data_IF_084946847640
#
_entry.id   IF_084946847640
#
_cell.length_a   1.000
_cell.length_b   1.000
_cell.length_c   1.000
_cell.angle_alpha   90.00
_cell.angle_beta   90.00
_cell.angle_gamma   90.00
#
_symmetry.space_group_name_H-M   'P 1'
#
loop_
_entity.id
_entity.type
_entity.pdbx_description
1 polymer ?
#
# COMPACT_ATOMS: atom_id res chain seq x y z
N UNK A 1 -61.10 6.45 16.60
CA UNK A 1 -61.04 5.85 15.27
C UNK A 1 -59.62 4.72 15.30
N UNK A 2 -59.55 3.59 15.70
CA UNK A 2 -58.64 2.71 16.15
C UNK A 2 -57.59 2.44 14.95
N UNK A 3 -56.50 1.96 15.46
CA UNK A 3 -54.80 1.54 15.03
C UNK A 3 -55.24 0.35 14.44
N UNK A 4 -54.02 -0.28 14.00
CA UNK A 4 -53.62 -1.51 13.05
C UNK A 4 -53.14 -1.32 11.86
N UNK A 5 -52.35 -1.44 10.94
CA UNK A 5 -50.85 -2.25 10.97
C UNK A 5 -50.85 -3.01 10.67
N UNK A 6 -49.78 -3.23 9.18
CA UNK A 6 -48.41 -4.21 8.61
C UNK A 6 -47.35 -3.78 8.15
N UNK A 7 -46.44 -4.73 8.52
CA UNK A 7 -45.28 -4.10 7.54
C UNK A 7 -44.91 -5.26 6.52
N UNK A 8 -44.40 -5.17 5.61
CA UNK A 8 -43.30 -5.68 4.42
C UNK A 8 -42.45 -4.93 3.77
N UNK A 9 -41.36 -5.93 3.22
CA UNK A 9 -39.97 -5.61 3.71
C UNK A 9 -38.93 -5.04 3.14
N UNK A 10 -37.86 -4.17 3.68
CA UNK A 10 -36.66 -3.92 3.07
C UNK A 10 -35.59 -5.04 2.32
N UNK A 11 -35.37 -4.70 0.80
CA UNK A 11 -34.45 -5.61 0.12
C UNK A 11 -32.90 -4.72 -0.25
N UNK A 12 -31.81 -5.34 -0.04
CA UNK A 12 -30.43 -4.67 0.41
C UNK A 12 -29.51 -3.75 -1.08
N UNK A 13 -29.11 -3.09 -1.06
CA UNK A 13 -28.09 -2.45 -1.19
C UNK A 13 -27.34 -3.10 -2.27
N UNK A 14 -26.84 -2.89 -3.57
CA UNK A 14 -26.41 -3.14 -4.30
C UNK A 14 -25.05 -3.15 -4.83
N UNK A 15 -24.00 -4.31 -4.97
CA UNK A 15 -22.47 -3.95 -5.00
C UNK A 15 -22.27 -3.31 -5.99
N UNK A 16 -22.41 -2.57 -6.36
CA UNK A 16 -22.10 -2.51 -8.59
C UNK A 16 -21.58 -1.05 -8.84
N UNK A 17 -20.87 0.08 -7.24
CA UNK A 17 -20.25 1.18 -7.31
C UNK A 17 -18.57 1.13 -7.49
N UNK A 18 -18.34 0.13 -6.99
CA UNK A 18 -16.73 -0.21 -6.63
C UNK A 18 -15.37 -0.85 -8.45
N UNK A 19 -16.62 -0.76 -9.06
CA UNK A 19 -15.87 -1.83 -10.63
C UNK A 19 -15.41 -0.64 -11.63
N UNK A 20 -15.82 0.93 -11.09
CA UNK A 20 -15.61 1.60 -12.35
C UNK A 20 -14.62 2.63 -12.63
N UNK A 21 -13.17 2.23 -11.62
CA UNK A 21 -12.32 3.57 -11.67
C UNK A 21 -10.86 2.64 -12.17
N UNK A 22 -10.83 1.68 -13.21
CA UNK A 22 -10.08 1.25 -14.06
C UNK A 22 -9.99 0.72 -15.33
N UNK A 23 -9.69 1.71 -16.43
CA UNK A 23 -10.01 1.09 -18.01
C UNK A 23 -8.82 2.08 -18.19
N UNK A 24 -7.72 1.83 -18.95
CA UNK A 24 -7.46 2.70 -20.22
C UNK A 24 -7.94 1.56 -21.55
N UNK A 25 -7.80 2.97 -22.54
CA UNK A 25 -8.37 2.14 -24.03
C UNK A 25 -6.48 1.99 -24.78
N UNK A 26 -7.14 0.36 -25.27
CA UNK A 26 -6.43 0.76 -26.31
C UNK A 26 -6.03 1.53 -27.55
N UNK A 27 -4.64 2.00 -27.93
CA UNK A 27 -4.77 2.40 -29.57
C UNK A 27 -3.00 1.13 -29.95
N UNK A 28 -3.54 1.24 -31.40
CA UNK A 28 -2.44 0.88 -32.42
C UNK A 28 -1.17 1.71 -32.38
N UNK A 29 -0.05 1.12 -33.00
CA UNK A 29 -0.07 0.07 -33.71
C UNK A 29 2.00 0.39 -34.48
N UNK A 30 2.46 -1.03 -34.95
CA UNK A 30 4.11 -0.99 -35.17
C UNK A 30 4.88 -0.07 -35.66
N UNK A 31 6.12 -0.32 -35.05
CA UNK A 31 7.44 -0.19 -35.26
C UNK A 31 8.12 -0.06 -35.02
N UNK A 32 9.02 -1.26 -34.82
CA UNK A 32 10.12 -2.00 -33.99
C UNK A 32 10.55 -2.82 -35.12
N UNK A 33 11.75 -2.35 -36.26
CA UNK A 33 12.49 -3.05 -36.77
C UNK A 33 13.91 -2.01 -36.92
N UNK A 34 14.97 -2.76 -36.70
CA UNK A 34 16.18 -2.56 -37.09
C UNK A 34 16.88 -0.91 -36.43
N UNK A 35 16.96 -0.96 -35.41
CA UNK A 35 18.61 -0.33 -35.10
C UNK A 35 19.93 -1.54 -33.61
N UNK A 36 20.89 -0.95 -33.95
CA UNK A 36 21.91 -1.95 -33.25
C UNK A 36 22.30 -3.70 -32.76
N UNK A 37 22.63 -3.57 -33.89
CA UNK A 37 23.53 -4.43 -34.26
C UNK A 37 24.99 -3.93 -33.46
N UNK A 38 25.65 -4.61 -33.08
CA UNK A 38 27.10 -4.60 -32.27
C UNK A 38 27.58 -3.38 -31.42
N UNK A 39 28.19 -3.77 -30.28
CA UNK A 39 28.92 -3.85 -29.72
C UNK A 39 29.77 -4.73 -28.31
N UNK A 40 31.19 -5.30 -27.67
CA UNK A 40 31.97 -6.00 -27.81
C UNK A 40 31.68 -6.62 -25.60
N UNK A 41 32.09 -7.25 -25.22
CA UNK A 41 31.95 -7.85 -23.62
C UNK A 41 33.11 -7.46 -23.03
N UNK A 42 32.87 -6.13 -21.44
CA UNK A 42 33.88 -6.07 -20.87
C UNK A 42 33.51 -6.44 -19.36
N UNK A 43 34.42 -6.73 -18.35
CA UNK A 43 34.19 -7.96 -17.25
C UNK A 43 33.56 -8.02 -16.28
N UNK A 44 32.75 -8.91 -15.43
CA UNK A 44 32.22 -8.88 -14.06
C UNK A 44 33.23 -8.82 -12.82
N UNK A 45 32.24 -7.71 -12.16
CA UNK A 45 32.88 -7.36 -10.80
C UNK A 45 31.94 -7.75 -9.90
N UNK A 46 32.20 -8.55 -8.39
CA UNK A 46 31.36 -8.70 -7.85
C UNK A 46 30.90 -7.96 -6.74
N UNK A 47 29.51 -7.34 -6.59
CA UNK A 47 29.07 -6.97 -5.42
C UNK A 47 28.72 -5.95 -4.87
N UNK A 48 27.98 -5.17 -5.78
CA UNK A 48 27.02 -4.30 -5.70
C UNK A 48 25.25 -4.59 -5.63
N UNK A 49 24.91 -4.38 -4.72
CA UNK A 49 23.22 -3.73 -4.30
C UNK A 49 23.03 -3.14 -5.82
N UNK A 50 21.97 -3.93 -6.88
CA UNK A 50 21.30 -3.31 -7.75
C UNK A 50 20.32 -2.78 -7.46
N UNK A 51 20.42 -1.34 -7.85
CA UNK A 51 19.04 -0.38 -7.83
C UNK A 51 18.95 -0.11 -9.04
N UNK A 52 18.01 -0.39 -9.57
CA UNK A 52 17.43 -0.35 -10.72
C UNK A 52 16.17 1.14 -10.91
N UNK A 53 16.66 2.17 -11.48
CA UNK A 53 15.96 3.19 -11.85
C UNK A 53 15.07 3.19 -13.22
N UNK A 54 14.24 2.88 -13.22
CA UNK A 54 13.41 3.04 -14.98
C UNK A 54 13.10 4.57 -14.94
N UNK A 55 13.25 5.75 -15.31
CA UNK A 55 12.83 6.92 -15.46
C UNK A 55 12.27 6.24 -17.62
N UNK A 56 11.09 6.52 -17.15
CA UNK A 56 10.76 6.92 -18.80
C UNK A 56 10.60 8.61 -19.02
N UNK A 57 11.49 9.23 -19.73
CA UNK A 57 11.77 10.03 -20.10
C UNK A 57 12.12 10.26 -21.80
N UNK A 58 10.73 10.52 -22.25
CA UNK A 58 11.15 11.34 -23.89
C UNK A 58 11.23 12.24 -23.99
N UNK A 59 12.34 12.97 -24.25
CA UNK A 59 12.96 14.70 -24.44
C UNK A 59 12.76 14.91 -26.34
N UNK A 60 12.14 15.39 -27.05
CA UNK A 60 11.87 15.80 -27.91
C UNK A 60 11.49 17.43 -28.18
N UNK A 61 12.02 18.31 -29.29
CA UNK A 61 12.27 19.72 -29.02
C UNK A 61 11.53 20.18 -30.36
N UNK A 62 10.49 20.75 -30.56
CA UNK A 62 9.47 21.47 -31.51
C UNK A 62 8.11 22.16 -30.64
N UNK A 63 8.10 23.65 -31.38
CA UNK A 63 7.95 24.62 -31.00
C UNK A 63 5.89 24.56 -31.30
N UNK A 64 5.50 25.43 -29.72
CA UNK A 64 4.17 26.07 -30.23
C UNK A 64 3.28 25.45 -29.84
N UNK A 65 2.70 24.92 -31.22
CA UNK A 65 1.60 23.81 -30.93
C UNK A 65 1.54 22.28 -30.76
N UNK A 66 2.96 22.06 -31.14
CA UNK A 66 3.10 20.70 -30.72
C UNK A 66 3.18 20.21 -29.16
N UNK A 67 3.06 21.19 -28.04
CA UNK A 67 2.89 21.15 -26.86
C UNK A 67 1.40 20.20 -26.43
N UNK A 68 0.09 21.08 -26.88
CA UNK A 68 -0.85 20.13 -26.55
C UNK A 68 -0.89 18.29 -26.84
N UNK A 69 -0.56 17.82 -28.30
CA UNK A 69 -0.06 16.51 -28.47
C UNK A 69 0.67 15.90 -27.85
N UNK A 70 2.10 16.51 -27.43
CA UNK A 70 2.56 15.80 -26.39
C UNK A 70 2.68 15.75 -24.84
N UNK A 71 1.51 16.93 -24.70
CA UNK A 71 0.73 16.33 -23.47
C UNK A 71 -0.18 15.30 -23.32
N UNK A 72 -0.63 15.15 -24.51
CA UNK A 72 -1.63 14.00 -24.86
C UNK A 72 -0.85 12.40 -24.81
N UNK A 73 0.19 12.62 -25.47
CA UNK A 73 1.15 11.63 -25.58
C UNK A 73 2.44 11.19 -24.43
N UNK A 74 2.37 11.73 -23.38
CA UNK A 74 3.08 12.12 -22.53
C UNK A 74 2.11 10.95 -20.80
N UNK A 75 3.06 10.01 -20.99
CA UNK A 75 2.82 9.13 -19.72
C UNK A 75 2.98 9.66 -18.39
N UNK A 76 2.03 9.06 -17.26
CA UNK A 76 2.32 9.71 -16.27
C UNK A 76 3.64 9.50 -15.92
N UNK A 77 4.42 10.11 -14.54
CA UNK A 77 5.03 9.59 -13.98
C UNK A 77 5.21 8.15 -13.02
N UNK A 78 5.22 6.56 -13.14
CA UNK A 78 5.49 5.76 -12.69
C UNK A 78 6.74 5.02 -12.29
N UNK A 79 6.97 4.72 -11.33
CA UNK A 79 7.72 3.97 -10.94
C UNK A 79 8.16 3.02 -10.08
N UNK A 80 8.90 1.91 -10.65
CA UNK A 80 8.97 0.47 -9.98
C UNK A 80 10.50 0.15 -9.85
N UNK A 81 10.63 0.44 -8.47
CA UNK A 81 11.55 -0.02 -7.63
C UNK A 81 12.27 -1.84 -7.47
N UNK A 82 12.68 -2.26 -8.30
CA UNK A 82 12.84 -4.17 -8.14
C UNK A 82 14.45 -4.49 -7.53
N UNK A 83 14.32 -4.79 -6.26
CA UNK A 83 15.54 -5.23 -5.68
C UNK A 83 15.55 -6.49 -5.11
N UNK A 84 16.61 -7.42 -5.12
CA UNK A 84 17.04 -8.60 -4.91
C UNK A 84 17.93 -8.22 -3.43
N UNK A 85 17.84 -9.34 -2.80
CA UNK A 85 18.57 -9.41 -0.98
C UNK A 85 17.95 -10.76 -0.95
N UNK A 86 18.70 -11.06 0.25
CA UNK A 86 18.37 -12.52 1.19
C UNK A 86 18.49 -12.08 2.74
N UNK A 87 17.20 -12.84 3.49
CA UNK A 87 16.92 -12.57 4.91
C UNK A 87 18.59 -13.04 5.93
N UNK A 88 18.89 -13.11 5.46
CA UNK A 88 20.47 -14.06 6.02
C UNK A 88 21.33 -12.76 6.23
N UNK A 89 21.60 -11.64 5.28
CA UNK A 89 22.33 -10.72 4.88
C UNK A 89 21.99 -9.23 6.15
N UNK A 90 22.98 -9.09 6.57
CA UNK A 90 23.30 -7.84 7.91
C UNK A 90 22.46 -6.92 7.04
N UNK A 91 22.74 -6.65 5.74
CA UNK A 91 22.52 -5.42 5.16
C UNK A 91 21.16 -5.22 4.65
N UNK A 92 20.37 -6.70 5.16
CA UNK A 92 18.77 -6.66 4.57
C UNK A 92 17.66 -5.65 5.07
N UNK A 93 16.97 -5.51 3.92
CA UNK A 93 16.18 -4.46 4.91
C UNK A 93 14.61 -4.33 4.75
N UNK A 94 14.38 -5.65 4.40
CA UNK A 94 13.25 -6.18 4.41
C UNK A 94 12.01 -5.92 5.67
N UNK A 95 12.61 -6.12 6.71
CA UNK A 95 11.79 -5.36 7.97
C UNK A 95 11.68 -3.96 7.77
N UNK A 96 12.94 -3.03 7.19
CA UNK A 96 12.51 -1.79 7.26
C UNK A 96 11.80 -1.57 6.05
N UNK A 97 11.41 -2.05 5.20
CA UNK A 97 10.75 -1.93 3.76
C UNK A 97 9.06 -2.13 4.47
N UNK A 98 8.78 -3.14 5.50
CA UNK A 98 7.65 -3.63 5.88
C UNK A 98 6.88 -2.60 7.36
N UNK A 99 8.00 -1.72 8.15
CA UNK A 99 7.83 -1.26 9.34
C UNK A 99 7.68 -0.04 8.82
N UNK A 100 8.38 0.57 8.07
CA UNK A 100 7.62 2.10 7.06
C UNK A 100 6.53 1.77 6.06
N UNK A 101 6.10 1.42 5.71
CA UNK A 101 5.41 1.39 5.16
C UNK A 101 3.81 0.90 6.07
N UNK A 102 3.29 2.08 7.32
CA UNK A 102 2.13 2.18 8.32
C UNK A 102 0.67 1.89 7.95
N UNK A 103 0.65 2.18 6.71
CA UNK A 103 -1.13 1.99 6.35
C UNK A 103 -1.65 1.13 5.43
N UNK A 104 -1.89 0.05 5.66
CA UNK A 104 -1.90 -1.49 4.83
C UNK A 104 -3.70 -1.48 4.47
N UNK A 105 -4.06 -1.65 3.46
CA UNK A 105 -5.25 -2.14 3.05
C UNK A 105 -5.55 -3.50 2.82
N UNK A 106 -4.74 -4.05 1.85
CA UNK A 106 -5.05 -5.41 1.48
C UNK A 106 -3.24 -5.84 1.55
N UNK A 107 -4.20 -7.29 1.42
CA UNK A 107 -2.59 -8.25 1.50
C UNK A 107 -3.09 -9.23 0.72
N UNK A 108 -2.14 -9.89 -0.24
CA UNK A 108 -2.58 -10.93 -1.15
C UNK A 108 -1.53 -11.78 -0.85
N UNK A 109 -1.14 -13.51 -0.96
CA UNK A 109 -0.52 -14.63 -0.55
C UNK A 109 -0.69 -15.25 -1.50
N UNK A 110 0.59 -15.82 -2.17
CA UNK A 110 0.06 -16.64 -3.44
C UNK A 110 0.80 -17.78 -2.92
N UNK A 111 0.25 -19.43 -3.00
CA UNK A 111 1.34 -20.04 -2.57
C UNK A 111 1.19 -21.61 -4.09
N UNK A 112 1.94 -21.10 -4.72
CA UNK A 112 2.11 -22.16 -5.90
C UNK A 112 2.42 -23.30 -5.27
N UNK A 113 1.52 -24.73 -6.09
CA UNK A 113 1.81 -26.23 -5.69
C UNK A 113 0.60 -26.48 -4.41
N UNK A 114 0.35 -25.73 -3.90
CA UNK A 114 -0.52 -25.83 -2.39
C UNK A 114 -2.01 -26.05 -2.65
N UNK A 115 -3.03 -26.50 -2.08
CA UNK A 115 -4.22 -26.61 -2.26
C UNK A 115 -4.60 -25.70 -1.00
N UNK A 116 -4.83 -26.22 0.24
CA UNK A 116 -5.11 -25.38 0.92
C UNK A 116 -4.59 -24.64 1.94
N UNK A 117 -4.41 -23.77 2.24
CA UNK A 117 -3.73 -22.77 3.05
C UNK A 117 -3.19 -23.45 4.20
N UNK A 118 -1.58 -23.40 3.91
CA UNK A 118 -0.91 -24.17 5.46
C UNK A 118 -1.33 -23.53 6.95
N UNK A 119 -1.65 -24.24 7.45
CA UNK A 119 -2.30 -23.81 9.16
C UNK A 119 -1.39 -23.00 9.85
N UNK A 120 -0.10 -22.87 9.79
CA UNK A 120 0.50 -22.13 10.63
C UNK A 120 0.55 -20.52 9.98
N UNK A 121 0.04 -20.66 8.26
CA UNK A 121 -0.18 -19.35 7.67
C UNK A 121 -1.46 -19.02 8.21
N UNK A 122 -2.73 -19.81 8.14
CA UNK A 122 -3.90 -19.77 8.29
C UNK A 122 -4.16 -18.83 9.98
N UNK A 123 -3.29 -19.82 10.55
CA UNK A 123 -3.50 -19.60 12.47
C UNK A 123 -3.28 -17.93 12.17
N UNK A 124 -1.66 -17.75 11.50
CA UNK A 124 -1.90 -16.57 11.89
C UNK A 124 -2.09 -15.38 11.44
N UNK A 125 -2.76 -15.36 10.44
CA UNK A 125 -3.81 -14.89 9.87
C UNK A 125 -5.28 -14.32 11.06
N UNK A 126 -5.48 -15.82 11.25
CA UNK A 126 -6.71 -15.78 12.13
C UNK A 126 -6.19 -15.15 13.58
N UNK A 127 -4.95 -15.05 13.73
CA UNK A 127 -4.62 -14.23 15.35
C UNK A 127 -4.47 -12.56 14.48
N UNK A 128 -5.16 -12.19 13.49
CA UNK A 128 -4.66 -10.82 12.93
C UNK A 128 -5.66 -9.83 14.41
N UNK A 129 -6.50 -10.41 14.91
CA UNK A 129 -7.51 -10.15 15.78
C UNK A 129 -8.61 -9.09 14.97
N UNK A 130 -9.03 -7.41 15.44
CA UNK A 130 -9.47 -6.90 14.73
C UNK A 130 -8.80 -5.24 14.71
N UNK A 131 -9.32 -4.51 14.05
CA UNK A 131 -8.80 -2.64 13.80
C UNK A 131 -10.07 -2.25 14.28
N UNK A 132 -9.94 -0.90 14.35
CA UNK A 132 -11.55 -0.64 14.81
C UNK A 132 -11.80 1.13 13.97
N UNK A 133 -13.26 1.03 14.16
CA UNK A 133 -13.49 2.30 13.13
C UNK A 133 -14.40 2.70 14.24
N UNK A 134 -13.78 4.45 14.23
CA UNK A 134 -14.60 5.41 15.88
C UNK A 134 -15.19 6.70 14.45
N UNK A 135 -16.11 7.25 14.67
CA UNK A 135 -16.95 8.06 13.92
C UNK A 135 -16.80 9.50 14.88
N UNK A 136 -16.37 10.76 14.00
CA UNK A 136 -16.61 12.03 14.51
C UNK A 136 -15.73 12.38 15.46
N UNK A 137 -14.18 11.46 15.80
CA UNK A 137 -13.33 12.09 16.32
C UNK A 137 -12.85 12.83 16.32
N UNK A 138 -12.16 13.88 17.15
CA UNK A 138 -11.86 15.19 17.44
C UNK A 138 -10.34 14.52 17.26
N UNK A 139 -9.39 15.50 16.18
CA UNK A 139 -8.11 15.36 16.48
C UNK A 139 -7.31 15.92 17.44
N UNK A 140 -8.05 16.57 18.32
CA UNK A 140 -7.56 16.87 19.94
C UNK A 140 -7.53 15.94 20.78
N UNK A 141 -8.08 14.92 20.75
CA UNK A 141 -7.92 13.70 21.45
C UNK A 141 -6.72 13.37 21.32
N UNK A 142 -5.78 13.05 20.43
CA UNK A 142 -4.85 12.83 20.20
C UNK A 142 -4.08 13.65 21.09
N UNK A 143 -3.72 14.81 21.14
CA UNK A 143 -2.94 15.49 21.50
C UNK A 143 -3.16 15.24 23.36
N UNK A 144 -4.16 15.06 23.70
CA UNK A 144 -3.92 15.07 25.14
C UNK A 144 -3.48 14.79 25.92
N UNK A 145 -3.21 14.42 27.03
CA UNK A 145 -1.72 13.95 27.58
C UNK A 145 -2.24 12.44 28.20
N UNK A 146 -3.60 11.91 28.38
CA UNK A 146 -4.01 10.72 28.95
C UNK A 146 -3.98 9.81 27.24
N UNK A 147 -4.45 10.12 26.39
CA UNK A 147 -4.04 9.66 25.16
C UNK A 147 -2.28 9.42 25.13
N UNK A 148 -1.65 10.27 25.06
CA UNK A 148 -0.59 10.34 24.98
C UNK A 148 0.39 9.02 26.08
N UNK A 149 0.28 9.25 27.09
CA UNK A 149 0.77 8.49 28.34
C UNK A 149 0.10 6.94 27.78
N UNK A 150 -1.51 6.91 27.63
CA UNK A 150 -1.91 5.05 27.56
C UNK A 150 -1.49 4.56 26.16
N UNK A 151 -1.82 5.52 25.38
CA UNK A 151 -1.41 4.62 23.84
C UNK A 151 -0.11 4.71 23.01
N UNK A 152 1.03 6.32 22.72
CA UNK A 152 1.37 6.47 22.71
C UNK A 152 2.93 6.26 23.12
N UNK A 153 3.23 6.20 24.42
CA UNK A 153 4.12 5.74 25.66
C UNK A 153 4.18 4.39 25.77
N UNK A 154 3.06 3.13 25.28
CA UNK A 154 3.01 2.18 25.45
C UNK A 154 2.64 1.23 24.40
N UNK A 155 2.86 1.45 23.40
CA UNK A 155 2.75 0.79 21.89
C UNK A 155 2.97 1.53 20.72
N UNK A 156 2.69 1.02 19.56
CA UNK A 156 2.31 1.50 18.15
C UNK A 156 0.63 1.54 17.79
N UNK A 157 0.45 3.11 17.96
CA UNK A 157 -0.89 3.39 17.64
C UNK A 157 -0.33 4.25 16.17
N UNK A 158 -1.89 3.85 15.35
CA UNK A 158 -2.28 3.95 13.89
C UNK A 158 -3.58 4.36 14.26
N UNK A 159 -3.58 5.58 13.40
CA UNK A 159 -5.30 6.59 13.24
C UNK A 159 -4.48 6.76 11.54
N UNK A 160 -6.12 7.15 10.72
CA UNK A 160 -6.03 7.16 9.58
C UNK A 160 -7.38 7.60 9.13
N UNK A 161 -7.39 9.18 8.56
CA UNK A 161 -8.95 9.77 8.35
C UNK A 161 -9.81 8.77 7.50
N UNK A 162 -10.41 8.44 7.77
CA UNK A 162 -11.57 7.35 6.77
C UNK A 162 -12.77 7.96 5.68
N UNK A 163 -12.88 7.62 4.28
CA UNK A 163 -13.31 8.42 3.46
C UNK A 163 -13.27 9.63 3.20
N UNK A 164 -11.86 10.20 3.41
CA UNK A 164 -11.34 11.45 3.01
C UNK A 164 -10.26 10.94 1.91
N UNK A 165 -10.60 11.92 0.65
CA UNK A 165 -9.97 11.89 -0.25
C UNK A 165 -8.97 13.29 -0.29
N UNK A 166 -7.59 12.50 -0.41
CA UNK A 166 -6.61 13.37 0.23
C UNK A 166 -6.24 14.78 -1.58
N UNK A 167 -6.45 14.49 -2.11
CA UNK A 167 -6.64 15.69 -3.12
C UNK A 167 -7.75 16.87 -2.70
N UNK A 168 -8.61 16.22 -2.16
CA UNK A 168 -10.29 17.11 -2.17
C UNK A 168 -10.77 17.32 -0.35
N UNK A 169 -10.73 16.60 0.13
CA UNK A 169 -10.45 17.14 1.72
C UNK A 169 -9.69 16.52 2.40
N UNK A 170 -9.83 17.77 3.46
CA UNK A 170 -8.60 17.52 4.66
C UNK A 170 -8.68 16.08 5.35
N UNK A 171 -7.02 15.50 5.80
CA UNK A 171 -6.71 14.51 5.86
C UNK A 171 -5.68 14.16 6.94
N UNK A 172 -5.92 13.31 8.10
CA UNK A 172 -5.35 13.56 9.30
C UNK A 172 -4.48 11.60 9.22
N UNK A 173 -3.50 11.37 10.08
CA UNK A 173 -3.03 10.31 9.88
C UNK A 173 -2.01 10.43 11.61
N UNK A 174 -2.12 9.38 12.84
CA UNK A 174 -1.03 9.34 13.73
C UNK A 174 -0.59 8.10 12.92
N UNK A 175 1.07 8.20 12.91
CA UNK A 175 2.14 7.11 12.67
C UNK A 175 2.01 6.94 14.11
N UNK A 176 2.74 5.22 14.10
CA UNK A 176 3.40 4.51 15.55
C UNK A 176 4.75 5.66 15.53
N UNK A 177 5.36 6.29 15.35
CA UNK A 177 6.52 7.74 15.63
C UNK A 177 5.87 8.33 16.73
N UNK A 178 4.50 8.48 16.95
CA UNK A 178 4.19 9.35 17.62
C UNK A 178 3.82 11.06 16.99
N UNK A 179 4.36 10.40 15.63
CA UNK A 179 4.05 11.72 14.84
C UNK A 179 2.45 11.91 13.96
N UNK A 180 1.71 12.88 14.56
CA UNK A 180 0.20 13.69 14.27
C UNK A 180 0.37 14.32 12.86
N UNK A 181 0.38 13.78 11.87
CA UNK A 181 0.54 14.42 10.49
C UNK A 181 -1.34 15.07 9.76
N UNK A 182 -1.68 16.26 9.53
CA UNK A 182 -2.51 16.93 8.87
C UNK A 182 -2.08 17.25 7.73
N UNK A 183 -2.93 16.51 6.56
CA UNK A 183 -2.88 17.51 5.24
C UNK A 183 -4.16 18.02 4.85
N UNK A 184 -3.72 19.41 4.94
CA UNK A 184 -5.47 20.33 5.07
C UNK A 184 -5.03 21.42 3.38
N UNK A 185 -6.18 21.92 3.46
CA UNK A 185 -6.80 22.84 2.77
C UNK A 185 -6.14 24.38 3.01
N UNK A 186 -6.00 25.09 2.63
CA UNK A 186 -5.24 26.47 2.34
C UNK A 186 -6.15 26.98 3.79
N UNK A 187 -7.39 27.13 3.38
CA UNK A 187 -8.74 28.06 4.04
C UNK A 187 -8.03 27.03 5.12
N UNK A 188 -8.40 26.18 5.64
CA UNK A 188 -8.15 25.01 6.86
C UNK A 188 -6.75 25.68 7.65
N UNK A 189 -5.67 25.54 6.81
CA UNK A 189 -4.20 25.80 7.47
C UNK A 189 -4.62 27.26 7.97
N UNK A 190 -4.51 28.48 7.46
CA UNK A 190 -4.72 29.58 7.68
C UNK A 190 -5.65 29.84 8.50
N UNK A 191 -6.93 29.64 8.88
CA UNK A 191 -7.93 29.34 9.93
C UNK A 191 -6.98 28.35 11.68
N UNK A 192 -6.43 27.30 11.09
CA UNK A 192 -5.77 26.89 12.22
C UNK A 192 -4.65 27.70 12.89
N UNK A 193 -4.01 28.45 11.93
CA UNK A 193 -2.57 29.15 12.58
C UNK A 193 -1.80 28.46 12.89
N UNK A 194 -1.60 26.82 12.36
CA UNK A 194 -0.47 26.01 12.97
C UNK A 194 0.70 26.26 12.04
N UNK A 195 2.21 25.95 13.09
CA UNK A 195 3.15 25.92 11.74
C UNK A 195 3.15 24.54 10.95
N UNK A 196 2.92 24.96 9.51
CA UNK A 196 3.32 23.94 8.82
C UNK A 196 4.14 24.10 7.52
N UNK A 197 4.13 23.31 6.37
CA UNK A 197 4.59 23.50 4.96
C UNK A 197 3.36 23.41 3.82
N UNK A 198 3.51 23.95 2.79
CA UNK A 198 2.96 23.39 1.51
C UNK A 198 3.57 22.10 1.23
N UNK A 199 2.38 21.63 0.79
CA UNK A 199 2.47 20.19 0.09
C UNK A 199 3.44 19.84 -1.01
N UNK A 200 4.04 19.08 -1.35
CA UNK A 200 5.01 18.84 -2.48
C UNK A 200 4.73 19.04 -4.01
N UNK A 201 3.23 18.32 -3.49
CA UNK A 201 2.38 18.23 -4.93
C UNK A 201 1.73 19.37 -5.41
N UNK A 202 1.61 20.70 -4.60
CA UNK A 202 1.24 22.38 -4.73
C UNK A 202 1.82 22.97 -6.22
N UNK A 203 0.82 23.08 -7.01
CA UNK A 203 1.61 23.69 -8.04
C UNK A 203 1.79 25.21 -8.05
N UNK A 204 1.92 26.17 -8.82
CA UNK A 204 2.45 27.77 -8.26
C UNK A 204 1.65 28.17 -7.45
N UNK A 205 0.26 27.70 -6.72
CA UNK A 205 0.08 28.65 -6.04
C UNK A 205 -0.18 27.09 -4.70
N UNK A 206 0.21 27.24 -3.59
CA UNK A 206 0.12 26.33 -2.62
C UNK A 206 -1.15 26.15 -1.78
N UNK A 207 -1.96 25.27 -2.62
CA UNK A 207 -3.45 24.60 -2.10
C UNK A 207 -3.78 24.26 -1.21
N UNK A 208 -2.47 23.56 -0.86
CA UNK A 208 -2.28 21.96 0.29
C UNK A 208 -1.67 22.53 1.52
N UNK A 209 -1.25 22.62 2.49
CA UNK A 209 -0.07 22.31 3.60
C UNK A 209 -0.14 21.22 4.46
N UNK A 210 0.88 20.84 4.64
CA UNK A 210 1.00 19.50 5.52
C UNK A 210 1.36 19.93 7.11
N UNK A 211 0.69 19.92 8.22
CA UNK A 211 1.47 19.71 9.74
C UNK A 211 1.48 19.01 10.31
N UNK A 212 2.70 18.90 11.12
CA UNK A 212 3.86 17.73 11.94
C UNK A 212 3.92 18.30 12.74
N UNK A 213 3.16 17.42 13.77
CA UNK A 213 2.87 17.45 15.05
C UNK A 213 3.52 16.26 15.71
N UNK A 214 5.17 16.62 16.19
CA UNK A 214 5.50 15.36 16.91
C UNK A 214 4.66 15.16 18.64
N UNK A 215 4.02 13.96 19.12
CA UNK A 215 3.73 14.01 20.22
C UNK A 215 4.89 13.55 21.52
N UNK A 216 5.92 13.30 20.51
CA UNK A 216 6.68 12.66 21.59
C UNK A 216 7.68 13.78 21.80
N UNK A 217 8.02 14.63 21.63
CA UNK A 217 8.27 15.87 22.08
C UNK A 217 8.53 16.51 23.31
N UNK A 218 9.45 16.52 24.17
CA UNK A 218 9.56 16.88 25.16
C UNK A 218 8.74 18.49 25.49
N UNK A 219 8.80 19.61 24.68
CA UNK A 219 8.22 20.33 24.66
C UNK A 219 6.83 20.41 24.29
N UNK A 220 6.30 19.57 24.22
CA UNK A 220 4.46 19.19 24.48
C UNK A 220 4.64 18.64 25.72
N UNK A 221 5.48 19.37 26.76
CA UNK A 221 4.57 19.07 28.21
C UNK A 221 3.77 20.37 28.34
N UNK A 222 2.69 19.57 29.47
CA UNK A 222 1.52 20.48 29.63
C UNK A 222 1.24 21.85 30.07
N UNK A 223 2.60 22.25 30.81
CA UNK A 223 3.01 23.59 30.60
C UNK A 223 3.84 24.53 29.50
N UNK A 224 3.67 23.69 28.75
CA UNK A 224 4.47 23.97 27.90
C UNK A 224 3.68 25.14 26.77
N UNK A 225 4.57 26.32 26.18
CA UNK A 225 3.51 27.44 25.24
C UNK A 225 3.53 26.62 23.95
N UNK A 226 3.92 26.01 23.52
CA UNK A 226 3.51 24.65 22.25
C UNK A 226 2.51 23.98 22.39
N UNK A 227 2.49 23.48 23.49
CA UNK A 227 1.23 22.55 23.51
C UNK A 227 -0.03 23.09 24.14
N UNK A 228 -0.08 24.51 24.66
CA UNK A 228 -1.16 25.20 24.94
C UNK A 228 -1.42 25.81 23.70
N UNK A 229 -0.70 25.95 22.50
CA UNK A 229 -1.14 26.59 21.35
C UNK A 229 -1.61 25.48 20.25
N UNK A 230 -1.40 24.21 20.49
CA UNK A 230 -1.70 23.27 19.63
C UNK A 230 -3.24 23.12 20.16
N UNK A 231 -3.34 22.66 21.50
CA UNK A 231 -4.22 22.10 22.34
C UNK A 231 -5.79 23.54 21.96
N UNK A 232 -5.51 24.61 22.46
CA UNK A 232 -6.36 25.94 21.51
C UNK A 232 -6.59 25.95 20.68
N UNK A 233 -5.88 25.83 19.56
CA UNK A 233 -5.63 25.64 17.93
C UNK A 233 -7.14 24.47 17.70
N UNK A 234 -6.69 22.79 17.85
CA UNK A 234 -7.42 22.13 18.07
C UNK A 234 -9.12 21.62 18.65
N UNK A 235 -8.90 22.42 19.84
CA UNK A 235 -10.15 22.17 20.93
C UNK A 235 -10.88 23.11 20.47
N UNK A 236 -10.83 24.59 20.06
CA UNK A 236 -11.46 25.92 20.26
C UNK A 236 -11.61 27.09 19.10
N UNK A 237 -9.98 26.47 18.23
CA UNK A 237 -9.79 27.78 17.00
C UNK A 237 -11.29 26.96 15.76
N UNK A 238 -10.52 26.05 16.07
CA UNK A 238 -10.94 25.07 14.63
C UNK A 238 -10.91 23.56 14.90
N UNK A 239 -11.90 23.34 15.74
CA UNK A 239 -11.93 21.90 15.56
C UNK A 239 -12.25 20.91 14.50
N UNK A 240 -11.12 20.20 14.24
CA UNK A 240 -11.30 19.12 12.96
C UNK A 240 -11.73 17.88 13.31
N UNK A 241 -13.01 17.35 12.96
CA UNK A 241 -13.33 16.46 13.10
C UNK A 241 -13.50 14.84 12.02
N UNK A 242 -12.93 14.08 12.40
CA UNK A 242 -13.05 12.64 11.30
C UNK A 242 -13.41 11.65 11.57
N UNK A 243 -13.91 10.77 10.68
CA UNK A 243 -13.90 9.74 11.18
C UNK A 243 -12.80 8.74 11.01
N UNK A 244 -12.27 7.43 11.73
CA UNK A 244 -10.78 7.33 11.89
C UNK A 244 -11.20 5.32 12.29
N UNK A 245 -9.97 4.92 10.97
CA UNK A 245 -9.60 3.79 11.20
C UNK A 245 -8.15 3.58 12.09
N UNK A 246 -8.27 2.89 13.25
CA UNK A 246 -7.44 2.98 14.47
C UNK A 246 -6.99 1.15 14.71
N UNK A 247 -5.76 1.19 14.91
CA UNK A 247 -5.10 0.23 15.40
C UNK A 247 -4.15 0.40 16.67
N UNK A 248 -3.59 -0.44 17.43
CA UNK A 248 -2.42 -0.20 18.09
C UNK A 248 -2.21 -1.92 18.67
N UNK A 249 -0.92 -1.80 18.70
CA UNK A 249 0.03 -3.18 18.53
C UNK A 249 0.65 -2.35 19.74
N UNK A 250 0.03 -3.24 21.29
CA UNK A 250 0.60 -3.23 22.44
C UNK A 250 -0.30 -5.11 23.09
N UNK A 251 0.67 -5.41 24.32
CA UNK A 251 0.09 -6.37 25.16
C UNK A 251 -1.52 -6.42 25.07
N UNK A 252 -2.23 -5.33 24.97
CA UNK A 252 -3.85 -5.08 26.04
C UNK A 252 -5.15 -4.76 25.17
N UNK A 253 -4.85 -5.04 23.81
CA UNK A 253 -6.14 -4.49 22.77
C UNK A 253 -6.96 -3.49 23.66
N UNK A 254 -7.89 -4.20 24.73
CA UNK A 254 -8.86 -3.78 25.81
C UNK A 254 -9.34 -2.42 25.71
N UNK A 255 -7.80 -1.68 25.75
CA UNK A 255 -7.69 -0.39 26.65
C UNK A 255 -8.93 0.92 25.60
N UNK A 256 -8.23 0.57 24.34
CA UNK A 256 -9.04 1.16 23.09
C UNK A 256 -10.54 1.49 23.27
N UNK A 257 -11.17 0.51 23.53
CA UNK A 257 -12.63 1.12 23.34
C UNK A 257 -13.04 0.89 24.75
N UNK A 258 -12.34 1.04 26.50
CA UNK A 258 -12.81 1.38 27.04
C UNK A 258 -12.67 2.77 27.46
N UNK A 259 -11.05 3.63 26.20
CA UNK A 259 -10.91 5.21 26.51
C UNK A 259 -11.40 6.00 25.61
N UNK A 260 -12.25 5.34 24.24
CA UNK A 260 -13.31 6.20 23.51
C UNK A 260 -14.74 5.63 23.68
N UNK A 261 -14.91 5.25 24.90
CA UNK A 261 -16.12 4.95 25.11
C UNK A 261 -17.70 5.59 25.14
N UNK A 262 -16.97 6.83 25.22
CA UNK A 262 -17.91 8.32 24.78
C UNK A 262 -18.21 8.33 23.04
N UNK A 263 -17.62 8.10 22.16
CA UNK A 263 -17.51 7.79 20.72
C UNK A 263 -18.12 6.67 19.95
N UNK A 264 -18.70 6.42 19.12
CA UNK A 264 -19.42 5.82 18.56
C UNK A 264 -18.14 4.97 17.78
N UNK A 265 -17.56 4.49 18.42
CA UNK A 265 -16.56 3.02 18.27
C UNK A 265 -17.20 1.49 17.95
N UNK A 266 -16.71 0.74 16.65
CA UNK A 266 -17.19 -0.20 16.62
C UNK A 266 -15.99 -1.29 16.15
N UNK A 267 -15.87 -2.32 16.63
CA UNK A 267 -14.72 -3.34 16.26
C UNK A 267 -14.74 -3.87 15.25
N UNK A 268 -14.05 -3.80 14.29
CA UNK A 268 -14.23 -4.14 12.79
C UNK A 268 -13.14 -5.81 11.95
N UNK A 269 -13.78 -7.03 11.82
CA UNK A 269 -12.72 -8.18 11.73
C UNK A 269 -12.26 -7.72 10.17
N UNK A 270 -11.15 -8.64 10.06
CA UNK A 270 -10.67 -8.76 8.51
C UNK A 270 -11.33 -9.20 7.72
N UNK A 271 -11.54 -9.35 6.27
CA UNK A 271 -12.36 -9.91 5.69
C UNK A 271 -11.13 -10.78 5.12
N UNK A 272 -11.39 -12.02 5.37
CA UNK A 272 -10.24 -12.82 4.61
C UNK A 272 -11.03 -13.63 3.18
N UNK A 273 -10.43 -13.63 2.62
CA UNK A 273 -10.83 -14.91 1.06
C UNK A 273 -9.90 -15.80 0.86
N UNK A 274 -9.93 -16.72 0.65
CA UNK A 274 -8.84 -18.02 0.35
C UNK A 274 -9.64 -19.09 -0.35
N UNK A 275 -9.08 -18.85 -1.88
CA UNK A 275 -9.20 -19.81 -3.22
C UNK A 275 -8.08 -20.43 -3.78
N UNK A 276 -8.60 -21.54 -3.93
CA UNK A 276 -7.55 -22.72 -4.85
C UNK A 276 -7.84 -22.55 -5.93
N UNK A 277 -7.05 -22.03 -6.82
CA UNK A 277 -6.80 -21.60 -8.61
C UNK A 277 -6.52 -23.15 -8.65
N UNK A 278 -7.04 -23.84 -9.72
CA UNK A 278 -6.45 -24.93 -10.34
C UNK A 278 -5.65 -24.56 -12.26
N UNK A 279 -4.95 -25.43 -12.82
CA UNK A 279 -4.25 -25.27 -13.21
C UNK A 279 -3.69 -23.37 -13.95
N UNK A 280 -3.29 -23.25 -13.07
CA UNK A 280 -2.82 -21.94 -13.17
C UNK A 280 -1.38 -21.80 -13.89
N UNK A 281 -1.33 -21.10 -14.76
CA UNK A 281 0.03 -20.93 -15.17
C UNK A 281 1.01 -20.06 -14.65
N UNK A 282 1.37 -20.32 -13.87
CA UNK A 282 2.93 -19.76 -13.19
C UNK A 282 3.98 -19.30 -14.20
N UNK A 283 4.78 -17.99 -13.38
CA UNK A 283 5.57 -18.04 -14.84
C UNK A 283 6.94 -18.67 -14.11
N UNK A 284 8.23 -18.80 -14.41
CA UNK A 284 9.36 -19.82 -14.13
C UNK A 284 10.20 -18.10 -14.10
N UNK A 285 10.58 -18.45 -12.60
CA UNK A 285 11.38 -17.23 -12.15
C UNK A 285 13.30 -18.28 -11.51
N UNK A 286 13.83 -17.09 -11.61
CA UNK A 286 14.92 -17.67 -11.25
C UNK A 286 15.85 -16.85 -9.57
N UNK A 287 15.66 -16.84 -8.51
CA UNK A 287 16.28 -15.88 -7.51
C UNK A 287 17.46 -15.10 -7.98
N UNK A 288 18.13 -15.27 -8.67
CA UNK A 288 19.66 -14.99 -9.17
C UNK A 288 19.59 -13.88 -10.01
N UNK A 289 18.35 -13.87 -10.76
CA UNK A 289 17.96 -13.07 -12.36
C UNK A 289 16.98 -12.19 -12.37
N UNK A 290 16.85 -10.77 -11.26
CA UNK A 290 16.33 -10.07 -11.31
C UNK A 290 15.59 -9.62 -12.95
N UNK A 291 16.54 -9.05 -13.57
CA UNK A 291 15.52 -8.83 -15.67
C UNK A 291 15.43 -10.27 -16.61
N UNK A 292 15.20 -11.35 -15.46
CA UNK A 292 15.33 -12.84 -16.20
C UNK A 292 16.47 -13.31 -17.03
N UNK A 293 16.14 -14.35 -17.82
CA UNK A 293 17.09 -14.57 -19.31
C UNK A 293 15.68 -14.75 -20.34
N UNK A 294 16.09 -14.58 -21.23
CA UNK A 294 14.71 -15.20 -22.68
C UNK A 294 15.03 -16.68 -22.60
N UNK A 295 13.59 -17.18 -22.55
CA UNK A 295 13.88 -18.60 -22.88
C UNK A 295 13.78 -19.43 -21.65
N UNK A 296 14.37 -19.05 -20.26
CA UNK A 296 14.80 -19.38 -19.28
C UNK A 296 14.32 -18.96 -17.79
N UNK A 297 14.14 -17.47 -17.76
CA UNK A 297 13.44 -17.15 -16.82
C UNK A 297 12.86 -15.99 -17.09
N UNK A 298 11.56 -15.59 -16.34
CA UNK A 298 11.02 -14.47 -16.33
C UNK A 298 11.54 -12.96 -15.52
N UNK A 299 11.08 -12.00 -15.80
CA UNK A 299 11.60 -10.64 -15.44
C UNK A 299 10.73 -10.08 -14.17
N UNK A 300 11.24 -9.85 -12.75
CA UNK A 300 10.75 -9.29 -11.93
C UNK A 300 9.28 -8.58 -12.27
N UNK A 301 9.34 -7.62 -13.25
CA UNK A 301 8.32 -6.71 -13.73
C UNK A 301 7.18 -7.35 -14.20
N UNK A 302 7.12 -8.64 -15.02
CA UNK A 302 6.53 -8.94 -15.97
C UNK A 302 5.44 -9.81 -14.60
N UNK A 303 6.64 -10.10 -13.19
CA UNK A 303 5.93 -11.22 -12.71
C UNK A 303 4.81 -10.25 -11.61
N UNK A 304 5.41 -9.31 -11.60
CA UNK A 304 4.72 -8.24 -10.62
C UNK A 304 3.33 -7.95 -11.04
N UNK A 305 3.09 -7.37 -12.64
CA UNK A 305 1.97 -7.23 -13.25
C UNK A 305 1.36 -8.64 -13.77
N UNK A 306 1.50 -10.29 -13.63
CA UNK A 306 0.88 -11.51 -13.85
C UNK A 306 0.24 -11.15 -12.20
N UNK A 307 1.29 -11.05 -11.33
CA UNK A 307 0.51 -11.08 -9.58
C UNK A 307 -0.38 -10.20 -9.62
N UNK A 308 -0.40 -8.99 -10.06
CA UNK A 308 -1.56 -8.15 -9.98
C UNK A 308 -2.86 -8.76 -10.67
N UNK A 309 -2.72 -9.16 -11.99
CA UNK A 309 -4.05 -10.17 -12.51
C UNK A 309 -4.51 -11.23 -12.44
N UNK A 310 -3.76 -11.62 -11.87
CA UNK A 310 -3.86 -13.01 -10.64
C UNK A 310 -4.87 -12.52 -9.64
N UNK A 311 -4.10 -11.42 -8.78
CA UNK A 311 -4.52 -11.29 -7.59
C UNK A 311 -6.40 -10.82 -7.72
N UNK A 312 -6.77 -10.25 -8.91
CA UNK A 312 -7.80 -9.80 -9.56
C UNK A 312 -8.58 -10.67 -10.22
N UNK A 313 -8.39 -11.74 -10.11
CA UNK A 313 -8.93 -13.16 -10.97
C UNK A 313 -9.49 -12.79 -12.40
N UNK A 314 -8.09 -12.07 -12.81
CA UNK A 314 -8.19 -11.95 -14.31
C UNK A 314 -7.49 -13.28 -15.23
N UNK A 315 -7.84 -14.00 -16.41
CA UNK A 315 -8.01 -14.98 -16.52
C UNK A 315 -6.66 -14.69 -17.48
N UNK A 316 -5.60 -15.28 -17.84
CA UNK A 316 -4.14 -15.00 -18.30
C UNK A 316 -3.86 -16.46 -19.35
N UNK A 317 -4.75 -16.90 -20.13
CA UNK A 317 -5.05 -17.90 -20.86
C UNK A 317 -5.31 -17.68 -22.11
N UNK A 318 -5.31 -16.63 -22.48
CA UNK A 318 -5.69 -16.08 -23.75
C UNK A 318 -6.43 -16.46 -25.01
N UNK A 319 -7.39 -17.26 -24.18
CA UNK A 319 -8.92 -17.91 -24.88
C UNK A 319 -9.66 -16.81 -25.64
N UNK A 320 -9.89 -17.09 -26.70
CA UNK A 320 -10.43 -16.11 -27.25
C UNK A 320 -11.77 -16.38 -27.58
N UNK A 321 -12.92 -16.44 -26.56
CA UNK A 321 -14.76 -16.27 -26.16
C UNK A 321 -15.62 -15.40 -27.34
N UNK A 322 -15.52 -14.40 -26.12
CA UNK A 322 -16.27 -13.11 -27.34
C UNK A 322 -15.54 -12.28 -26.98
N UNK A 323 -14.57 -12.06 -26.67
CA UNK A 323 -13.47 -10.67 -26.78
C UNK A 323 -11.88 -11.31 -26.38
N UNK A 324 -10.75 -10.43 -27.01
CA UNK A 324 -9.38 -11.09 -27.32
C UNK A 324 -8.76 -10.18 -25.87
N UNK A 325 -8.45 -11.01 -24.97
CA UNK A 325 -7.56 -10.78 -23.56
C UNK A 325 -6.01 -10.69 -24.72
N UNK A 326 -5.24 -9.73 -24.78
CA UNK A 326 -3.99 -10.18 -24.93
C UNK A 326 -3.30 -9.85 -23.94
N UNK A 327 -3.52 -9.99 -22.61
CA UNK A 327 -2.92 -10.28 -21.38
C UNK A 327 -2.55 -12.10 -21.43
N UNK A 328 -1.19 -11.89 -21.27
CA UNK A 328 -0.73 -13.62 -20.77
C UNK A 328 -0.27 -13.83 -19.93
N UNK A 329 -0.23 -15.20 -19.07
CA UNK A 329 1.23 -15.68 -18.28
C UNK A 329 2.31 -14.93 -19.13
N UNK A 330 3.46 -14.51 -17.99
CA UNK A 330 4.82 -14.45 -18.72
C UNK A 330 5.31 -15.41 -19.14
N UNK A 331 6.12 -15.57 -20.42
CA UNK A 331 7.23 -16.61 -20.64
C UNK A 331 7.93 -16.66 -20.37
N UNK A 332 8.98 -17.70 -19.63
CA UNK A 332 8.34 -19.42 -19.83
C UNK A 332 7.62 -19.38 -18.58
N UNK A 333 6.74 -20.30 -18.63
CA UNK A 333 5.57 -20.82 -17.79
C UNK A 333 5.57 -22.16 -17.50
N UNK A 334 4.94 -22.12 -16.25
CA UNK A 334 4.39 -24.04 -15.86
C UNK A 334 3.56 -23.68 -15.09
N UNK A 335 2.41 -24.86 -15.99
CA UNK A 335 1.30 -25.21 -15.29
C UNK A 335 1.51 -25.67 -13.56
N UNK A 336 0.95 -24.84 -12.56
CA UNK A 336 0.30 -25.67 -11.42
C UNK A 336 -0.70 -26.23 -11.42
N UNK A 337 -0.85 -27.41 -11.20
CA UNK A 337 -2.40 -27.71 -10.56
C UNK A 337 -3.07 -27.51 -9.36
N UNK A 338 -2.35 -26.83 -8.47
CA UNK A 338 -3.67 -26.18 -7.06
C UNK A 338 -2.16 -25.17 -6.61
N UNK A 339 -2.90 -23.72 -6.80
CA UNK A 339 -1.84 -22.55 -6.21
C UNK A 339 -3.53 -22.55 -5.47
N UNK A 340 -2.90 -21.72 -4.12
CA UNK A 340 -3.73 -21.05 -2.90
C UNK A 340 -3.55 -19.79 -3.09
N UNK A 341 -4.44 -18.94 -2.89
CA UNK A 341 -4.40 -17.49 -3.20
C UNK A 341 -5.17 -17.31 -1.71
N UNK A 342 -4.83 -16.15 -1.08
CA UNK A 342 -5.38 -15.70 0.51
C UNK A 342 -5.20 -14.67 0.20
N UNK A 343 -6.17 -13.52 0.10
CA UNK A 343 -6.43 -12.03 0.64
C UNK A 343 -7.46 -11.67 1.96
N UNK A 344 -6.29 -10.26 2.11
CA UNK A 344 -6.98 -9.90 3.55
C UNK A 344 -6.89 -8.38 3.31
N UNK A 345 -8.14 -7.93 3.80
CA UNK A 345 -8.87 -6.76 3.74
C UNK A 345 -9.53 -6.18 4.75
N UNK A 346 -8.87 -4.81 5.01
CA UNK A 346 -9.09 -4.20 6.48
C UNK A 346 -7.80 -2.97 6.86
N UNK A 347 -7.43 -2.54 7.80
CA UNK A 347 -6.89 -1.75 8.66
C UNK A 347 -5.57 -2.61 8.95
N UNK A 348 -4.47 -2.90 8.30
CA UNK A 348 -3.90 -3.94 8.89
C UNK A 348 -2.27 -3.07 8.75
N UNK A 349 -1.60 -3.77 11.00
CA UNK A 349 -0.59 -2.87 10.96
C UNK A 349 0.64 -3.52 9.92
N UNK A 350 1.58 -3.08 10.23
CA UNK A 350 3.51 -3.38 9.56
C UNK A 350 3.83 -4.87 10.63
N UNK A 351 3.48 -4.63 11.41
CA UNK A 351 3.58 -5.70 12.58
C UNK A 351 3.33 -7.33 12.06
N UNK A 352 2.14 -7.16 11.98
CA UNK A 352 0.96 -8.30 10.73
C UNK A 352 1.69 -9.01 10.30
N UNK A 353 2.09 -7.39 9.23
CA UNK A 353 2.69 -8.24 7.96
C UNK A 353 3.70 -8.60 8.58
N UNK A 354 4.89 -8.33 8.93
CA UNK A 354 5.87 -8.70 9.27
C UNK A 354 6.29 -10.44 10.10
N UNK A 355 5.13 -10.49 10.91
CA UNK A 355 4.49 -12.12 11.20
C UNK A 355 4.22 -12.59 10.15
N UNK A 356 3.06 -12.33 9.12
CA UNK A 356 3.28 -13.10 7.98
C UNK A 356 4.21 -12.96 6.96
N UNK A 357 5.47 -12.38 6.54
CA UNK A 357 6.15 -12.54 6.49
C UNK A 357 7.24 -13.74 6.61
N UNK A 358 7.56 -13.44 7.92
CA UNK A 358 8.44 -14.80 8.41
C UNK A 358 7.24 -15.82 9.00
N UNK A 359 6.67 -15.71 8.62
CA UNK A 359 5.97 -17.27 8.22
C UNK A 359 5.71 -17.99 6.90
N UNK A 360 6.24 -17.27 6.02
CA UNK A 360 6.11 -17.68 4.88
C UNK A 360 7.62 -17.64 4.29
N UNK A 361 8.72 -17.01 5.14
CA UNK A 361 9.85 -17.41 4.98
C UNK A 361 10.16 -18.82 5.94
N UNK A 362 9.57 -19.04 6.64
CA UNK A 362 9.62 -20.53 7.80
C UNK A 362 8.96 -21.72 6.71
N UNK A 363 7.63 -21.27 5.80
CA UNK A 363 7.24 -22.25 4.86
C UNK A 363 8.27 -23.08 3.96
N UNK A 364 9.46 -22.49 3.86
CA UNK A 364 10.64 -23.13 3.39
C UNK A 364 11.56 -24.21 4.10
N UNK A 365 11.32 -24.05 5.31
CA UNK A 365 12.14 -24.80 6.73
C UNK A 365 12.18 -26.81 5.69
N UNK A 366 10.78 -26.74 6.06
CA UNK A 366 10.28 -28.69 4.95
C UNK A 366 10.21 -27.68 3.37
N UNK A 367 11.02 -29.35 2.72
CA UNK A 367 11.07 -29.26 1.65
C UNK A 367 9.59 -29.00 1.16
N UNK A 368 9.33 -28.13 0.34
CA UNK A 368 8.23 -27.80 -1.08
C UNK A 368 8.57 -28.04 -2.43
N UNK A 369 7.30 -28.42 -2.85
CA UNK A 369 7.38 -28.29 -4.49
C UNK A 369 7.43 -27.35 -5.15
N UNK A 370 6.85 -26.53 -4.30
CA UNK A 370 7.01 -24.60 -4.94
C UNK A 370 8.78 -24.42 -4.39
N UNK A 371 9.35 -23.70 -5.66
CA UNK A 371 10.33 -23.03 -5.31
C UNK A 371 10.53 -20.93 -4.93
N UNK A 372 9.24 -21.15 -5.09
CA UNK A 372 8.53 -19.43 -4.37
C UNK A 372 7.26 -19.54 -4.00
N UNK A 373 7.08 -18.25 -3.03
CA UNK A 373 5.81 -17.53 -3.02
C UNK A 373 5.63 -16.31 -2.87
N UNK A 374 4.15 -15.71 -3.23
CA UNK A 374 4.26 -14.08 -3.09
C UNK A 374 3.90 -13.90 -1.68
N UNK A 375 4.23 -12.71 -1.50
CA UNK A 375 3.03 -11.74 -0.73
C UNK A 375 2.82 -10.04 -1.42
N UNK A 376 1.98 -9.67 -1.81
CA UNK A 376 1.86 -8.24 -2.19
C UNK A 376 1.04 -7.34 -0.94
N UNK A 377 0.86 -6.18 -0.63
CA UNK A 377 0.73 -5.78 0.21
C UNK A 377 0.36 -4.22 -0.36
N UNK A 378 -0.97 -3.86 -0.46
CA UNK A 378 -1.29 -2.39 -1.36
C UNK A 378 -1.87 -1.56 0.43
N UNK A 379 -1.06 -0.31 0.19
CA UNK A 379 -1.21 0.54 1.15
C UNK A 379 -2.66 1.59 0.80
N UNK A 380 -3.35 2.66 1.72
CA UNK A 380 -4.11 3.30 1.01
C UNK A 380 -3.61 4.26 0.09
N UNK A 381 -4.75 4.70 -0.64
CA UNK A 381 -4.40 5.92 -1.66
C UNK A 381 -4.73 7.15 -1.04
N UNK A 382 -5.48 7.28 -0.20
CA UNK A 382 -5.75 8.58 0.36
C UNK A 382 -5.22 8.95 1.91
N UNK A 383 -4.10 8.17 1.92
CA UNK A 383 -3.28 8.46 3.08
C UNK A 383 -2.26 9.91 2.90
N UNK A 384 -1.90 10.48 4.34
CA UNK A 384 -1.02 11.93 4.35
C UNK A 384 0.71 11.31 3.86
N UNK A 385 0.47 9.97 4.25
CA UNK A 385 1.92 9.63 3.73
C UNK A 385 2.01 8.22 3.37
N UNK A 386 3.01 8.41 2.90
CA UNK A 386 3.77 6.88 2.03
C UNK A 386 4.93 6.29 2.94
N UNK A 387 5.65 5.57 2.23
CA UNK A 387 6.98 5.01 2.73
C UNK A 387 7.76 6.65 4.11
N UNK A 388 7.43 5.62 4.86
CA UNK A 388 8.10 6.47 6.30
C UNK A 388 7.32 8.13 6.47
N UNK A 389 7.74 8.97 6.70
CA UNK A 389 7.18 10.21 6.29
C UNK A 389 7.25 11.12 5.35
N UNK A 390 7.45 10.21 4.05
CA UNK A 390 7.47 10.84 2.76
C UNK A 390 6.28 11.32 2.59
N UNK A 391 6.11 12.47 2.30
CA UNK A 391 4.52 12.89 1.39
C UNK A 391 3.81 12.25 0.38
N UNK A 392 2.47 11.33 0.28
CA UNK A 392 1.80 10.73 -0.22
C UNK A 392 1.23 11.56 -1.34
N UNK A 393 1.23 11.26 -2.53
CA UNK A 393 0.78 12.59 -3.74
C UNK A 393 -0.07 11.91 -4.71
N UNK A 394 -1.23 11.90 -4.86
CA UNK A 394 -2.54 11.57 -5.32
C UNK A 394 -3.10 12.56 -5.97
N UNK A 395 -2.50 12.23 -7.47
CA UNK A 395 -2.46 13.68 -8.43
C UNK A 395 -3.77 12.75 -9.42
N UNK A 396 -2.98 11.58 -10.20
CA UNK A 396 -3.48 11.24 -11.42
C UNK A 396 -3.01 9.53 -10.79
N UNK A 397 -2.15 9.22 -9.89
CA UNK A 397 -1.90 8.14 -9.54
C UNK A 397 -1.11 8.00 -7.99
N UNK A 398 -2.02 6.91 -7.19
CA UNK A 398 -1.50 6.85 -5.73
C UNK A 398 -1.09 5.29 -5.67
N UNK A 399 -0.21 5.01 -6.22
CA UNK A 399 0.29 4.01 -6.05
C UNK A 399 1.34 3.64 -5.09
N UNK A 400 0.75 2.92 -3.95
CA UNK A 400 1.64 2.78 -2.92
C UNK A 400 1.68 1.27 -2.29
N UNK A 401 2.29 0.59 -2.66
CA UNK A 401 2.55 -1.16 -2.68
C UNK A 401 3.45 -1.86 -3.22
N UNK A 402 4.36 -2.54 -2.41
CA UNK A 402 4.92 -3.48 -2.68
C UNK A 402 4.55 -4.91 -2.75
N UNK A 403 5.87 -5.86 -3.03
CA UNK A 403 5.40 -7.16 -3.21
C UNK A 403 7.08 -7.89 -2.66
N UNK A 404 6.97 -8.74 -2.01
CA UNK A 404 7.59 -9.88 -1.82
C UNK A 404 8.02 -11.56 -2.20
N UNK A 405 8.47 -11.74 -3.49
CA UNK A 405 8.64 -13.34 -3.74
C UNK A 405 9.69 -13.91 -3.47
N UNK A 406 9.36 -14.62 -2.17
CA UNK A 406 10.41 -15.42 -1.37
C UNK A 406 10.78 -16.22 -1.78
N UNK A 407 11.85 -16.85 -1.96
CA UNK A 407 12.89 -18.09 -2.70
C UNK A 407 12.73 -19.11 -1.39
N UNK A 408 12.49 -20.29 -1.90
CA UNK A 408 13.50 -21.82 -0.89
C UNK A 408 14.85 -21.41 -0.31
N UNK A 409 15.90 -20.93 -1.04
CA UNK A 409 17.05 -20.36 -1.06
C UNK A 409 17.56 -19.39 -0.20
N UNK A 410 16.38 -18.81 0.82
CA UNK A 410 16.12 -17.61 1.61
C UNK A 410 16.22 -16.10 0.73
N UNK A 411 16.73 -16.33 -0.26
CA UNK A 411 16.57 -14.76 -1.09
C UNK A 411 14.76 -14.37 -1.58
N UNK A 412 14.58 -12.97 -1.84
CA UNK A 412 14.03 -12.12 -1.94
C UNK A 412 14.01 -11.21 -3.49
N UNK A 413 12.82 -11.14 -3.67
CA UNK A 413 13.26 -10.25 -4.57
C UNK A 413 12.01 -9.28 -3.65
N UNK A 414 11.86 -7.92 -3.76
CA UNK A 414 11.28 -6.42 -3.35
C UNK A 414 10.99 -5.82 -4.62
N UNK A 415 9.56 -5.64 -4.83
CA UNK A 415 8.96 -4.69 -5.67
C UNK A 415 8.24 -3.59 -5.45
N UNK A 416 8.81 -2.29 -5.32
CA UNK A 416 7.87 -1.68 -4.82
C UNK A 416 7.68 -0.22 -5.59
N UNK A 417 5.98 -0.33 -6.03
CA UNK A 417 5.40 0.69 -6.76
C UNK A 417 5.58 1.93 -6.16
N UNK A 418 6.07 3.24 -6.79
CA UNK A 418 5.48 3.96 -6.12
C UNK A 418 4.73 5.24 -7.18
N UNK A 419 4.08 5.79 -6.49
CA UNK A 419 3.31 6.85 -7.31
C UNK A 419 3.81 8.14 -7.75
N UNK A 420 3.22 8.87 -9.16
CA UNK A 420 3.77 9.54 -9.95
C UNK A 420 4.67 10.80 -9.20
N UNK A 421 4.14 11.40 -7.56
CA UNK A 421 5.09 12.53 -7.50
C UNK A 421 5.59 11.93 -5.99
N UNK A 422 5.60 10.22 -5.55
CA UNK A 422 6.36 10.20 -4.06
C UNK A 422 7.51 9.88 -4.19
N UNK A 423 8.38 10.05 -3.10
CA UNK A 423 9.48 9.87 -2.77
C UNK A 423 9.70 8.28 -3.07
N UNK A 424 11.05 8.19 -3.49
CA UNK A 424 11.23 6.52 -3.66
C UNK A 424 11.94 6.15 -2.02
N UNK A 425 11.40 5.43 -1.52
CA UNK A 425 12.13 4.62 -0.05
C UNK A 425 13.75 4.47 -0.41
N UNK A 426 14.54 4.21 0.56
CA UNK A 426 16.15 4.32 0.28
C UNK A 426 16.35 3.10 -0.22
#
# INVERSE_FOLDING_TARGET
MYYYGIAGPALPISWHQVAAAITPRCATEAAWQEACSQDPPLPAIPGHSVRVFIQAERTSSAHFTGNMLRCLDSCPRHLLVCEKSNFKQEKSRHSAHVETHYFNCLVSVLLPECGPLPEKIKSTIEGFGSYFVIRNLSVHEFVTEDFRNTFIKQGSFYALSYQTRIDQDNTAALLPTGKLILSVDKDTYEELGLQGKPSLYSGKNAMRYTINIDLTDKALSADGKKFQRINWCLSEKKPLLFDFLLAWENTESSSILSYFSSYKIKSCPFTINTTVLRDLHCPVINSGRLHGKAEEACSSERVFEWFGAVSNNIDCTNQSSSFISTFCCPFPSTVVQQTSLCTITGFITPEKIQRLLQQLREYFIEPKLTTWVSLMVHGFADSPVSWGENEHGFCRGGENLYSFIIFNNEDYWVQMAVGTHDDCPP
#
